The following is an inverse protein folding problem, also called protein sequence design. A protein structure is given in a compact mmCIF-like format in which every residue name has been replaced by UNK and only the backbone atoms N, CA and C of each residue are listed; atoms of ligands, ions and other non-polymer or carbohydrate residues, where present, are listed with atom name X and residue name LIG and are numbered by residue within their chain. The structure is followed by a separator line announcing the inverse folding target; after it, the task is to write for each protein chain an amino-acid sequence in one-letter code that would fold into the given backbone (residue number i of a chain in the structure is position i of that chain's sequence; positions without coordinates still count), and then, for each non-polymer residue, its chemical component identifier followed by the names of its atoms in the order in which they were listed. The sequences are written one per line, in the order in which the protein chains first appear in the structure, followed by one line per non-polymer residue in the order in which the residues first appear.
data_IF_717379334980
#
_entry.id   IF_717379334980
#
_cell.length_a   1.000
_cell.length_b   1.000
_cell.length_c   1.000
_cell.angle_alpha   90.00
_cell.angle_beta   90.00
_cell.angle_gamma   90.00
#
_symmetry.space_group_name_H-M   'P 1'
#
loop_
_entity.id
_entity.type
_entity.pdbx_description
1 polymer ?
#
# COMPACT_ATOMS: atom_id res chain seq x y z
N UNK A 1 -15.85 -27.57 14.72
CA UNK A 1 -15.73 -27.35 13.57
C UNK A 1 -16.93 -27.14 12.69
N UNK A 2 -17.14 -25.82 12.22
CA UNK A 2 -18.45 -25.75 11.68
C UNK A 2 -18.38 -25.97 10.10
N UNK A 3 -19.25 -26.72 9.66
CA UNK A 3 -18.56 -27.52 7.68
C UNK A 3 -20.21 -26.87 7.51
N UNK A 4 -19.78 -25.44 6.57
CA UNK A 4 -21.47 -25.34 5.75
C UNK A 4 -21.01 -25.99 4.81
N UNK A 5 -22.23 -26.50 4.18
CA UNK A 5 -22.27 -27.70 3.63
C UNK A 5 -23.22 -26.51 2.64
N UNK A 6 -22.90 -26.07 1.44
CA UNK A 6 -23.29 -25.61 0.46
C UNK A 6 -22.99 -26.49 -1.05
N UNK A 7 -24.31 -26.79 -1.65
CA UNK A 7 -24.72 -27.47 -2.55
C UNK A 7 -24.83 -26.85 -3.91
N UNK A 8 -23.47 -26.65 -4.94
CA UNK A 8 -23.65 -25.31 -6.11
C UNK A 8 -22.31 -26.73 -7.32
N UNK A 9 -23.13 -26.70 -7.90
CA UNK A 9 -22.64 -27.71 -9.17
C UNK A 9 -22.15 -27.05 -10.13
N UNK A 10 -22.13 -25.59 -10.00
CA UNK A 10 -21.10 -24.73 -10.97
C UNK A 10 -20.47 -23.45 -10.66
N UNK A 11 -20.61 -23.47 -9.45
CA UNK A 11 -19.68 -21.72 -8.85
C UNK A 11 -18.59 -21.81 -8.43
N UNK A 12 -18.00 -23.03 -8.30
CA UNK A 12 -16.33 -23.29 -7.87
C UNK A 12 -15.38 -21.91 -8.06
N UNK A 13 -15.68 -21.00 -8.75
CA UNK A 13 -14.62 -19.88 -8.83
C UNK A 13 -15.30 -18.54 -8.04
N UNK A 14 -17.19 -18.15 -7.81
CA UNK A 14 -17.72 -17.65 -6.91
C UNK A 14 -17.18 -18.03 -5.51
N UNK A 15 -17.63 -19.28 -5.55
CA UNK A 15 -17.33 -19.84 -3.78
C UNK A 15 -16.01 -19.53 -3.54
N UNK A 16 -14.75 -19.56 -4.31
CA UNK A 16 -13.17 -19.55 -3.82
C UNK A 16 -13.28 -18.08 -3.93
N UNK A 17 -13.85 -17.04 -4.17
CA UNK A 17 -13.97 -15.74 -4.30
C UNK A 17 -14.20 -15.51 -2.95
N UNK A 18 -15.63 -16.18 -2.40
CA UNK A 18 -16.41 -15.72 -1.68
C UNK A 18 -15.38 -15.84 -0.20
N UNK A 19 -14.96 -17.40 -0.33
CA UNK A 19 -13.97 -17.58 1.10
C UNK A 19 -12.75 -16.63 0.95
N UNK A 20 -12.02 -16.70 -0.33
CA UNK A 20 -11.76 -15.47 0.26
C UNK A 20 -11.54 -14.59 0.85
N UNK A 21 -12.59 -13.47 -0.04
CA UNK A 21 -13.04 -12.27 0.72
C UNK A 21 -13.23 -12.91 2.27
N UNK A 22 -14.13 -13.62 2.57
CA UNK A 22 -14.56 -13.75 3.89
C UNK A 22 -13.34 -14.00 4.78
N UNK A 23 -11.92 -14.83 4.37
CA UNK A 23 -10.75 -14.84 5.53
C UNK A 23 -9.83 -13.38 4.63
N UNK A 24 -10.25 -12.61 4.04
CA UNK A 24 -9.56 -11.07 4.19
C UNK A 24 -10.02 -10.11 5.04
N UNK A 25 -11.92 -10.57 5.73
CA UNK A 25 -12.76 -9.79 6.70
C UNK A 25 -12.23 -10.60 8.05
N UNK A 26 -12.04 -11.22 8.14
CA UNK A 26 -11.83 -12.30 9.79
C UNK A 26 -10.00 -11.93 9.88
N UNK A 27 -9.43 -11.55 8.59
CA UNK A 27 -7.64 -10.43 8.90
C UNK A 27 -7.66 -9.23 9.39
N UNK A 28 -8.93 -8.50 8.97
CA UNK A 28 -8.93 -7.24 9.54
C UNK A 28 -9.99 -6.88 10.84
N UNK A 29 -10.84 -7.69 11.49
CA UNK A 29 -11.40 -7.77 12.13
C UNK A 29 -10.46 -8.00 13.37
N UNK A 30 -9.67 -8.93 13.81
CA UNK A 30 -9.15 -9.98 14.88
C UNK A 30 -7.83 -8.75 15.12
N UNK A 31 -7.34 -7.77 16.05
CA UNK A 31 -6.93 -7.50 16.47
C UNK A 31 -6.22 -8.33 17.45
N UNK A 32 -4.45 -8.69 17.31
CA UNK A 32 -3.77 -8.99 18.31
C UNK A 32 -3.74 -10.81 17.78
N UNK A 33 -3.23 -11.43 16.85
CA UNK A 33 -2.33 -12.49 16.59
C UNK A 33 -2.66 -12.80 15.24
N UNK A 34 -1.49 -12.64 14.06
CA UNK A 34 -1.88 -12.85 12.44
C UNK A 34 -2.15 -13.99 12.58
N UNK A 35 -3.08 -14.79 12.31
CA UNK A 35 -3.55 -16.16 11.89
C UNK A 35 -3.50 -16.02 10.31
N UNK A 36 -2.20 -17.04 9.98
CA UNK A 36 -2.26 -17.26 8.53
C UNK A 36 -3.23 -18.31 7.97
N UNK A 37 -3.83 -18.32 7.05
CA UNK A 37 -5.12 -19.13 6.93
C UNK A 37 -4.73 -19.48 5.65
N UNK A 38 -4.59 -21.01 5.19
CA UNK A 38 -4.16 -21.78 3.96
C UNK A 38 -5.45 -22.30 3.22
N UNK A 39 -5.96 -22.28 2.06
CA UNK A 39 -6.98 -22.55 1.39
C UNK A 39 -6.43 -23.66 0.65
N UNK A 40 -7.36 -25.38 1.55
CA UNK A 40 -6.87 -26.59 0.32
C UNK A 40 -8.46 -27.02 0.18
N UNK A 41 -8.26 -26.90 -2.08
CA UNK A 41 -9.18 -27.43 -2.42
C UNK A 41 -8.80 -29.31 -2.75
N UNK A 42 -9.92 -29.92 -2.48
CA UNK A 42 -10.07 -31.73 -1.91
C UNK A 42 -11.34 -31.48 -3.41
N UNK A 43 -11.31 -32.45 -4.04
CA UNK A 43 -12.06 -33.33 -5.21
C UNK A 43 -12.66 -34.65 -4.55
N UNK A 44 -13.64 -34.47 -4.60
CA UNK A 44 -14.38 -36.56 -4.16
C UNK A 44 -15.64 -35.99 -4.97
N UNK A 45 -16.28 -37.43 -5.74
CA UNK A 45 -17.13 -37.97 -6.23
C UNK A 45 -18.10 -36.30 -6.99
N UNK A 46 -17.08 -35.74 -7.94
CA UNK A 46 -17.57 -34.68 -8.38
C UNK A 46 -17.45 -33.49 -7.99
N UNK A 47 -17.64 -33.43 -6.38
CA UNK A 47 -17.93 -32.41 -5.06
C UNK A 47 -16.46 -31.87 -4.98
N UNK A 48 -16.17 -30.36 -5.47
CA UNK A 48 -15.01 -29.61 -4.82
C UNK A 48 -15.34 -29.26 -3.32
N UNK A 49 -14.96 -29.81 -2.38
CA UNK A 49 -14.38 -29.21 -1.48
C UNK A 49 -13.15 -28.03 -0.72
N UNK A 50 -13.79 -26.62 0.04
CA UNK A 50 -12.72 -25.96 0.02
C UNK A 50 -12.99 -26.08 1.35
N UNK A 51 -11.74 -25.88 2.27
CA UNK A 51 -11.32 -26.36 4.00
C UNK A 51 -10.35 -25.21 4.05
N UNK A 52 -10.27 -24.58 4.85
CA UNK A 52 -9.46 -23.30 5.45
C UNK A 52 -8.81 -23.81 6.61
N UNK A 53 -7.60 -24.00 7.02
CA UNK A 53 -6.53 -24.62 8.18
C UNK A 53 -5.86 -23.28 8.07
N UNK A 54 -5.71 -23.26 9.69
CA UNK A 54 -4.72 -22.46 10.40
C UNK A 54 -3.70 -22.87 9.79
N UNK A 55 -2.83 -22.15 9.92
CA UNK A 55 -1.45 -22.28 9.51
C UNK A 55 -0.64 -21.55 10.78
N UNK A 56 -0.28 -22.07 11.75
CA UNK A 56 0.51 -21.94 12.68
C UNK A 56 1.54 -20.90 12.20
N UNK A 57 1.88 -20.03 12.33
CA UNK A 57 2.90 -18.96 12.41
C UNK A 57 4.39 -19.07 13.19
N UNK A 58 4.86 -20.03 12.97
CA UNK A 58 6.16 -20.28 13.54
C UNK A 58 6.61 -19.68 14.60
N UNK A 59 6.60 -18.22 14.13
CA UNK A 59 7.17 -16.95 14.86
C UNK A 59 6.71 -16.39 15.64
N UNK A 60 6.71 -16.88 17.06
CA UNK A 60 6.27 -16.86 18.22
C UNK A 60 6.04 -15.07 18.17
N UNK A 61 5.39 -14.89 19.51
CA UNK A 61 5.21 -13.68 19.84
C UNK A 61 6.80 -12.60 20.17
N UNK A 62 7.17 -12.10 19.11
CA UNK A 62 8.41 -11.16 19.68
C UNK A 62 8.17 -9.71 19.80
N UNK A 63 8.83 -9.14 20.41
CA UNK A 63 9.14 -7.17 21.01
C UNK A 63 8.53 -6.94 19.24
N UNK A 64 7.69 -5.62 19.36
CA UNK A 64 7.34 -5.16 18.03
C UNK A 64 8.50 -4.25 17.03
N UNK A 65 9.33 -3.89 18.32
CA UNK A 65 11.22 -3.54 17.63
C UNK A 65 11.56 -4.51 16.75
N UNK A 66 12.18 -5.63 17.66
CA UNK A 66 12.48 -6.54 17.02
C UNK A 66 12.14 -7.40 15.88
N UNK A 67 10.65 -7.03 15.48
CA UNK A 67 9.75 -7.74 14.01
C UNK A 67 10.11 -6.64 12.66
N UNK A 68 10.58 -5.18 12.90
CA UNK A 68 10.46 -4.46 11.97
C UNK A 68 11.57 -4.86 10.71
N UNK A 69 11.11 -5.44 9.72
CA UNK A 69 12.56 -5.80 8.79
C UNK A 69 13.65 -4.50 8.47
N UNK A 70 12.89 -3.59 8.41
CA UNK A 70 14.12 -2.11 8.23
C UNK A 70 14.40 -1.92 9.71
N UNK A 71 14.19 -1.80 10.99
CA UNK A 71 15.22 -1.97 12.05
C UNK A 71 16.37 -3.07 12.09
N UNK A 72 15.79 -4.09 11.74
CA UNK A 72 16.51 -5.25 12.23
C UNK A 72 17.74 -5.49 10.84
N UNK A 73 17.64 -4.96 10.27
CA UNK A 73 18.60 -5.30 9.37
C UNK A 73 19.98 -4.02 9.85
N UNK A 74 20.97 -4.76 9.80
CA UNK A 74 22.63 -4.37 10.52
C UNK A 74 23.20 -3.27 9.68
N UNK A 75 22.39 -2.91 8.16
CA UNK A 75 22.49 -1.91 7.54
C UNK A 75 21.94 -0.41 7.80
N UNK A 76 22.59 0.19 8.08
CA UNK A 76 22.10 1.61 8.54
C UNK A 76 21.55 2.05 6.87
N UNK A 77 20.29 2.14 6.83
CA UNK A 77 19.79 2.14 5.33
C UNK A 77 18.66 3.29 5.71
N UNK A 78 19.28 4.63 5.86
CA UNK A 78 17.72 5.22 5.53
C UNK A 78 17.68 5.93 4.84
N UNK A 79 16.39 4.84 4.34
CA UNK A 79 15.66 5.30 3.15
C UNK A 79 15.29 6.59 2.11
N UNK A 80 15.58 6.71 1.14
CA UNK A 80 15.34 7.45 0.29
C UNK A 80 14.14 7.25 -0.36
N UNK A 81 13.42 8.24 -1.01
CA UNK A 81 12.43 7.82 -2.02
C UNK A 81 13.09 7.13 -3.03
N UNK A 82 14.83 7.48 -3.27
CA UNK A 82 15.28 7.33 -4.76
C UNK A 82 15.47 6.01 -4.87
N UNK A 83 14.94 4.61 -3.21
CA UNK A 83 15.06 3.56 -3.77
C UNK A 83 13.87 2.68 -4.16
N UNK A 84 13.96 2.94 -5.54
CA UNK A 84 12.78 2.66 -5.90
C UNK A 84 12.68 0.93 -5.81
N UNK A 85 13.36 0.01 -5.72
CA UNK A 85 13.32 -1.11 -5.88
C UNK A 85 13.06 -1.38 -4.37
N UNK A 86 13.32 -1.05 -3.32
CA UNK A 86 12.83 -1.31 -1.47
C UNK A 86 11.12 -1.15 -1.56
N UNK A 87 11.22 0.06 -2.33
CA UNK A 87 9.81 0.62 -2.05
C UNK A 87 9.03 -0.02 -3.10
N UNK A 88 9.07 -0.38 -3.71
CA UNK A 88 7.98 -1.53 -4.71
C UNK A 88 7.49 -3.06 -4.19
N UNK A 89 8.82 -3.07 -3.52
CA UNK A 89 8.76 -4.53 -2.54
C UNK A 89 7.08 -4.29 -1.31
N UNK A 90 7.09 -3.05 -0.87
CA UNK A 90 6.50 -2.99 -0.22
C UNK A 90 5.19 -2.28 -0.67
N UNK A 91 4.75 -1.94 -1.99
CA UNK A 91 3.58 -1.67 -2.81
C UNK A 91 3.05 -3.09 -3.30
N UNK A 92 1.48 -2.51 -3.49
CA UNK A 92 0.96 -3.24 -4.32
C UNK A 92 1.22 -3.57 -6.37
N UNK A 93 0.49 -4.15 -6.80
CA UNK A 93 0.10 -4.13 -8.58
C UNK A 93 -0.41 -2.18 -8.81
N UNK A 94 -0.69 -2.07 -7.16
CA UNK A 94 -1.63 -0.78 -8.03
C UNK A 94 -1.11 0.48 -7.56
N UNK A 95 -0.04 0.51 -6.85
CA UNK A 95 0.60 1.19 -6.34
C UNK A 95 0.66 1.91 -5.04
N UNK A 96 -0.46 0.99 -4.49
CA UNK A 96 -0.71 1.78 -2.48
C UNK A 96 0.19 0.66 -2.07
N UNK A 97 0.48 1.67 -1.04
CA UNK A 97 1.56 0.80 0.74
C UNK A 97 0.99 -0.85 1.02
N UNK A 98 1.49 -1.72 0.89
CA UNK A 98 0.92 -2.89 2.10
C UNK A 98 0.19 -2.24 3.26
N UNK A 99 -0.77 -2.54 3.99
CA UNK A 99 -0.91 -2.36 5.32
C UNK A 99 0.18 -2.78 6.18
N UNK A 100 0.32 -2.16 7.51
CA UNK A 100 1.15 -2.62 8.27
C UNK A 100 1.37 -3.98 8.95
N UNK A 101 0.07 -4.61 8.90
CA UNK A 101 -0.33 -5.78 9.08
C UNK A 101 0.43 -6.75 8.64
N UNK A 102 0.56 -6.68 6.87
CA UNK A 102 1.20 -7.47 6.22
C UNK A 102 2.70 -7.54 5.75
N UNK A 103 3.31 -5.84 6.29
CA UNK A 103 4.49 -5.36 5.64
C UNK A 103 5.24 -5.96 7.08
N UNK A 104 4.82 -5.64 8.36
CA UNK A 104 5.47 -5.95 9.73
C UNK A 104 6.51 -5.22 9.73
N UNK A 105 6.49 -4.01 8.99
CA UNK A 105 7.09 -2.63 9.59
C UNK A 105 6.83 -1.82 11.46
N UNK A 106 7.78 -1.10 12.03
CA UNK A 106 7.11 -0.58 13.09
C UNK A 106 6.24 0.46 12.50
N UNK A 107 5.40 0.99 13.49
CA UNK A 107 4.82 2.20 13.32
C UNK A 107 5.53 3.59 12.54
N UNK A 108 7.06 3.97 13.19
CA UNK A 108 8.14 4.98 12.80
C UNK A 108 8.34 4.62 11.05
N UNK A 109 8.42 3.30 10.36
CA UNK A 109 9.06 2.67 8.98
C UNK A 109 7.97 2.81 8.31
N UNK A 110 6.86 2.70 8.48
CA UNK A 110 5.61 2.03 7.86
C UNK A 110 5.18 3.86 7.64
N UNK A 111 5.17 4.51 8.68
CA UNK A 111 4.65 6.43 7.82
C UNK A 111 6.16 6.68 6.94
N UNK A 112 7.23 6.24 7.11
CA UNK A 112 8.66 6.84 6.80
C UNK A 112 8.40 6.11 4.58
N UNK A 113 7.61 4.87 5.07
CA UNK A 113 7.73 4.27 3.68
C UNK A 113 6.39 4.99 3.12
N UNK A 114 5.62 5.08 3.56
CA UNK A 114 4.54 6.44 2.65
C UNK A 114 4.84 7.08 2.00
N UNK A 115 5.43 8.05 2.93
CA UNK A 115 5.93 9.68 2.39
C UNK A 115 7.15 9.15 1.45
N UNK A 116 7.85 8.42 1.33
CA UNK A 116 8.89 7.87 0.33
C UNK A 116 8.69 7.62 -0.78
N UNK A 117 7.51 6.56 -0.61
CA UNK A 117 6.58 5.97 -1.81
C UNK A 117 5.40 7.13 -2.52
N UNK A 118 5.15 8.24 -2.07
CA UNK A 118 4.38 9.41 -2.27
C UNK A 118 5.16 10.69 -2.93
N UNK A 119 6.66 10.51 -2.21
CA UNK A 119 7.89 11.41 -2.80
C UNK A 119 7.97 11.19 -3.99
N UNK A 120 8.44 9.25 -4.29
CA UNK A 120 8.94 8.60 -5.72
C UNK A 120 7.74 9.01 -6.75
N UNK A 121 6.53 8.74 -6.50
CA UNK A 121 5.00 8.78 -7.31
C UNK A 121 5.40 10.41 -7.83
N UNK A 122 5.02 11.26 -6.87
CA UNK A 122 5.49 12.85 -7.36
C UNK A 122 7.04 13.25 -7.79
N UNK A 123 7.84 12.44 -7.87
CA UNK A 123 8.97 12.68 -8.78
C UNK A 123 9.01 11.63 -9.97
N UNK A 124 8.32 11.16 -10.54
CA UNK A 124 8.06 10.13 -11.50
C UNK A 124 9.11 9.11 -11.58
N UNK A 125 9.49 8.78 -10.49
CA UNK A 125 10.66 7.86 -10.60
C UNK A 125 9.97 6.16 -10.37
N UNK A 126 8.34 6.31 -10.76
CA UNK A 126 7.76 4.45 -10.92
C UNK A 126 7.59 4.66 -12.75
N UNK A 127 7.93 5.76 -13.06
CA UNK A 127 7.36 6.02 -14.70
C UNK A 127 6.34 5.38 -14.66
N UNK A 128 5.56 4.77 -15.83
CA UNK A 128 3.85 4.58 -16.13
C UNK A 128 3.45 3.64 -15.37
N UNK A 129 3.93 3.13 -14.66
CA UNK A 129 3.42 1.46 -14.02
C UNK A 129 2.39 1.81 -12.87
N UNK A 130 2.74 3.20 -11.79
CA UNK A 130 1.43 3.85 -11.37
C UNK A 130 0.63 4.59 -11.40
N UNK A 131 1.48 5.74 -12.25
CA UNK A 131 1.10 6.98 -12.66
C UNK A 131 -0.30 7.06 -12.98
N UNK A 132 -1.32 7.38 -12.55
CA UNK A 132 -2.73 8.18 -13.47
C UNK A 132 -2.99 9.39 -13.86
N UNK A 133 -3.10 9.85 -15.76
CA UNK A 133 -3.00 11.41 -15.84
C UNK A 133 -3.25 12.50 -14.83
N UNK A 134 -4.40 12.28 -14.09
CA UNK A 134 -4.27 13.12 -12.66
C UNK A 134 -3.21 13.30 -11.91
N UNK A 135 -2.10 12.88 -12.34
CA UNK A 135 -0.60 13.01 -11.16
C UNK A 135 -0.39 14.19 -12.22
N UNK A 136 -0.47 14.23 -13.11
CA UNK A 136 0.74 14.53 -14.25
C UNK A 136 -0.11 16.26 -14.48
N UNK A 137 -1.00 16.14 -14.30
CA UNK A 137 -1.95 17.34 -14.70
C UNK A 137 -1.39 18.59 -13.84
N UNK A 138 -1.43 19.78 -14.86
CA UNK A 138 -1.32 20.63 -14.06
C UNK A 138 0.35 20.92 -13.72
N UNK A 139 0.20 21.86 -12.61
CA UNK A 139 1.48 22.29 -12.17
C UNK A 139 2.51 20.99 -11.99
N UNK A 140 1.53 19.91 -11.32
CA UNK A 140 2.39 18.52 -11.19
C UNK A 140 3.20 17.82 -11.98
N UNK A 141 3.03 18.09 -13.95
CA UNK A 141 3.91 17.36 -14.46
C UNK A 141 5.30 18.30 -14.27
N UNK A 142 6.15 19.12 -13.50
CA UNK A 142 7.06 19.93 -13.17
C UNK A 142 8.22 18.65 -12.50
N UNK A 143 9.41 18.89 -12.83
CA UNK A 143 9.95 17.73 -12.21
C UNK A 143 10.36 18.73 -10.35
N UNK A 144 10.05 17.20 -9.55
CA UNK A 144 9.80 17.62 -8.24
C UNK A 144 10.53 16.72 -7.42
N UNK A 145 11.85 17.31 -6.70
CA UNK A 145 12.91 16.35 -5.52
C UNK A 145 12.81 16.73 -4.53
N UNK A 146 12.96 15.59 -3.68
CA UNK A 146 12.78 16.17 -2.43
C UNK A 146 14.45 15.81 -1.87
N UNK A 147 15.19 16.68 -0.47
CA UNK A 147 15.99 16.73 0.39
C UNK A 147 16.00 15.23 1.39
N UNK A 148 14.66 15.02 2.23
CA UNK A 148 14.61 14.35 3.08
C UNK A 148 13.10 13.59 2.90
N UNK A 149 12.43 13.10 4.05
CA UNK A 149 11.27 12.48 3.95
C UNK A 149 10.38 13.25 4.70
N UNK A 150 10.50 14.27 5.07
CA UNK A 150 9.94 15.37 5.75
C UNK A 150 9.55 16.51 4.75
N UNK A 151 10.60 16.02 4.24
CA UNK A 151 10.49 17.82 3.26
C UNK A 151 9.36 18.28 2.41
N UNK A 152 8.08 17.00 2.74
CA UNK A 152 7.01 17.07 2.56
C UNK A 152 6.16 17.85 2.68
N UNK A 153 6.45 18.36 4.16
CA UNK A 153 5.30 18.71 4.79
C UNK A 153 6.70 20.25 5.24
N UNK A 154 7.96 20.52 5.07
CA UNK A 154 8.75 21.41 4.97
C UNK A 154 8.27 22.72 4.44
N UNK A 155 7.23 23.39 4.95
CA UNK A 155 6.78 25.00 4.10
C UNK A 155 8.63 25.94 4.22
N UNK A 156 9.13 25.84 3.26
CA UNK A 156 10.33 26.79 2.50
C UNK A 156 9.60 27.94 2.28
N UNK A 157 9.79 28.57 3.77
CA UNK A 157 9.44 30.57 3.43
C UNK A 157 10.31 30.75 3.00
N UNK A 158 9.86 31.09 1.39
CA UNK A 158 11.34 31.83 0.41
C UNK A 158 11.13 33.03 0.86
N UNK A 159 11.36 34.52 2.06
CA UNK A 159 11.88 35.49 2.01
C UNK A 159 11.87 36.35 0.43
N UNK A 160 11.40 37.12 0.03
CA UNK A 160 11.92 38.17 -1.20
C UNK A 160 11.92 39.26 -0.80
N UNK A 161 12.51 40.04 -1.09
CA UNK A 161 12.51 41.82 -0.62
C UNK A 161 11.21 42.07 -1.94
N UNK A 162 10.47 42.65 -0.52
CA UNK A 162 9.47 43.35 -1.23
C UNK A 162 7.99 42.49 -1.59
N UNK A 163 7.99 41.06 -1.22
CA UNK A 163 6.88 39.69 -1.29
C UNK A 163 5.92 40.44 -0.18
N UNK A 164 5.23 40.71 -0.50
CA UNK A 164 3.19 40.49 0.57
C UNK A 164 3.68 38.86 0.04
N UNK A 165 3.13 37.81 1.67
CA UNK A 165 2.75 36.51 1.43
C UNK A 165 1.95 36.10 0.70
N UNK A 166 1.91 35.45 -0.59
CA UNK A 166 1.03 34.73 -1.32
C UNK A 166 1.56 33.23 -1.31
N UNK A 167 0.87 32.27 -1.61
CA UNK A 167 1.20 31.09 -2.02
C UNK A 167 0.98 31.12 -3.50
N UNK A 168 2.30 31.45 -4.41
CA UNK A 168 2.04 31.58 -6.15
C UNK A 168 1.00 29.84 -6.65
N UNK A 169 -0.42 29.97 -6.89
CA UNK A 169 -0.14 28.68 -7.39
C UNK A 169 -0.44 29.24 -9.08
N UNK A 170 0.14 28.40 -9.68
CA UNK A 170 0.44 28.69 -10.96
C UNK A 170 -1.07 28.69 -11.87
N UNK A 171 -1.84 29.42 -12.69
CA UNK A 171 -2.79 29.14 -13.25
C UNK A 171 -2.79 28.17 -14.02
N UNK A 172 -3.56 27.20 -13.96
CA UNK A 172 -3.17 26.00 -14.97
C UNK A 172 -4.43 26.44 -16.71
N UNK A 173 -3.90 27.56 -17.21
CA UNK A 173 -4.67 28.02 -18.14
C UNK A 173 -4.41 26.97 -19.27
N UNK A 174 -5.28 26.67 -19.82
CA UNK A 174 -5.59 26.02 -20.89
C UNK A 174 -5.26 24.47 -20.90
N UNK A 175 -6.22 23.95 -19.66
CA UNK A 175 -6.72 22.12 -20.06
C UNK A 175 -7.79 22.32 -19.70
N UNK A 176 -8.58 21.34 -20.10
CA UNK A 176 -9.79 20.77 -20.49
C UNK A 176 -10.20 20.61 -19.09
N UNK A 177 -10.80 21.17 -18.12
CA UNK A 177 -10.93 20.49 -16.83
C UNK A 177 -11.58 18.74 -17.30
N UNK A 178 -11.39 17.70 -17.07
CA UNK A 178 -11.93 16.40 -17.05
C UNK A 178 -13.41 16.41 -16.46
N UNK A 179 -14.57 16.84 -16.96
CA UNK A 179 -15.62 16.59 -16.55
C UNK A 179 -15.96 15.75 -15.65
N UNK A 180 -16.45 15.99 -14.28
CA UNK A 180 -16.21 15.38 -13.25
C UNK A 180 -17.68 14.09 -13.50
N UNK A 181 -17.49 13.11 -13.69
CA UNK A 181 -18.26 12.15 -13.95
C UNK A 181 -19.18 11.52 -12.69
N UNK A 182 -19.42 12.42 -11.87
CA UNK A 182 -20.44 12.46 -10.80
C UNK A 182 -21.42 13.80 -10.45
N UNK A 183 -21.04 14.67 -11.98
CA UNK A 183 -22.29 15.63 -12.36
C UNK A 183 -22.71 15.73 -13.48
#
# INVERSE_FOLDING_TARGET
MQMLRLYASNCAGKIKAAVETASRLQSTASGAAGHKFQTKEDKKEGTTYISMEKVTDSRGARKDDELCSLCTCNVPIKLTYKDVLILEQFMRDDGTVLPRQLTGLCKKQQLRMERCVMQAFWSGLFGDKYGTEADRAGYKRFNRYWKDDMSMYQLETKQRHGTWFYIKRYPTKNQQLFKNPLN
#
